data_IF_285178372433
#
_entry.id   IF_285178372433
#
_cell.length_a   1.000
_cell.length_b   1.000
_cell.length_c   1.000
_cell.angle_alpha   90.00
_cell.angle_beta   90.00
_cell.angle_gamma   90.00
#
_symmetry.space_group_name_H-M   'P 1'
#
loop_
_entity.id
_entity.type
_entity.pdbx_description
1 polymer ?
#
# COMPACT_ATOMS: atom_id res chain seq x y z
N UNK A 1 -7.79 -12.63 -10.37
CA UNK A 1 -6.47 -11.87 -9.75
C UNK A 1 -7.06 -11.64 -8.09
N UNK A 2 -6.69 -12.34 -6.91
CA UNK A 2 -7.32 -11.92 -5.85
C UNK A 2 -6.65 -10.29 -5.36
N UNK A 3 -7.55 -9.17 -5.56
CA UNK A 3 -7.29 -7.93 -4.90
C UNK A 3 -7.10 -7.88 -3.60
N UNK A 4 -5.45 -8.26 -2.86
CA UNK A 4 -5.25 -8.07 -1.82
C UNK A 4 -5.36 -6.86 -1.23
N UNK A 5 -6.15 -6.72 -0.07
CA UNK A 5 -5.86 -5.42 0.48
C UNK A 5 -5.80 -5.54 2.21
N UNK A 6 -4.54 -5.39 2.57
CA UNK A 6 -4.34 -5.47 4.09
C UNK A 6 -3.82 -3.77 4.18
N UNK A 7 -4.52 -4.02 5.67
CA UNK A 7 -4.17 -2.27 6.04
C UNK A 7 -4.07 -2.70 7.47
N UNK A 8 -3.34 -1.98 8.06
CA UNK A 8 -2.80 -1.58 9.81
C UNK A 8 -3.19 -0.18 10.45
N UNK A 9 -3.72 0.16 11.25
CA UNK A 9 -3.89 1.78 11.91
C UNK A 9 -2.24 1.84 12.45
N UNK A 10 -1.64 2.14 12.20
CA UNK A 10 -0.54 2.71 13.04
C UNK A 10 -0.55 3.64 14.28
N UNK A 11 -1.18 4.80 13.85
CA UNK A 11 -1.08 6.02 14.52
C UNK A 11 -2.53 6.64 14.34
N UNK A 12 -3.57 8.05 15.06
CA UNK A 12 -3.52 8.63 15.32
C UNK A 12 -4.41 9.50 13.69
N UNK A 13 -3.86 9.38 12.39
CA UNK A 13 -4.28 9.24 10.97
C UNK A 13 -3.55 8.46 9.83
N UNK A 14 -2.56 7.09 10.23
CA UNK A 14 -1.51 7.08 9.52
C UNK A 14 -2.11 5.61 9.33
N UNK A 15 -2.40 4.87 8.28
CA UNK A 15 -2.76 3.32 7.95
C UNK A 15 -1.91 3.12 7.15
N UNK A 16 -1.85 1.80 7.32
CA UNK A 16 -0.23 1.40 6.76
C UNK A 16 -0.70 -0.12 5.82
N UNK A 17 -0.65 0.01 4.52
CA UNK A 17 -1.16 -0.49 3.59
C UNK A 17 -0.10 -1.39 2.27
N UNK A 18 -1.23 -2.28 2.62
CA UNK A 18 -0.51 -3.60 0.73
C UNK A 18 -1.76 -3.73 0.47
N UNK A 19 -1.00 -3.29 -1.05
CA UNK A 19 -2.06 -3.29 -2.09
C UNK A 19 -1.73 -3.33 -3.55
N UNK A 20 -2.39 -4.01 -4.40
CA UNK A 20 -2.02 -3.53 -5.99
C UNK A 20 -1.86 -2.01 -5.88
N UNK A 21 -1.33 -1.14 -6.40
CA UNK A 21 -1.88 0.33 -7.01
C UNK A 21 -2.18 0.56 -8.12
N UNK A 22 -3.45 0.35 -8.10
CA UNK A 22 -4.04 1.63 -9.58
C UNK A 22 -3.13 2.74 -10.07
N UNK A 23 -2.93 2.97 -11.05
CA UNK A 23 -2.73 4.53 -11.76
C UNK A 23 -2.89 5.64 -10.77
N UNK A 24 -4.04 5.57 -10.75
CA UNK A 24 -4.93 6.69 -10.00
C UNK A 24 -3.74 6.71 -8.68
N UNK A 25 -3.56 6.19 -7.68
CA UNK A 25 -2.75 6.05 -6.47
C UNK A 25 -1.40 6.25 -6.50
N UNK A 26 -0.82 5.59 -7.63
CA UNK A 26 0.76 5.94 -8.53
C UNK A 26 0.76 7.43 -8.52
N UNK A 27 -0.34 8.22 -9.18
CA UNK A 27 -0.29 9.63 -9.34
C UNK A 27 -0.63 10.64 -8.42
N UNK A 28 -0.79 9.97 -6.68
CA UNK A 28 -1.56 10.71 -5.99
C UNK A 28 -0.17 10.62 -5.53
N UNK A 29 0.84 9.47 -5.37
CA UNK A 29 1.97 9.27 -4.69
C UNK A 29 3.42 10.50 -5.11
N UNK A 30 3.43 10.81 -6.46
CA UNK A 30 3.72 11.82 -7.21
C UNK A 30 5.46 11.11 -7.66
N UNK A 31 5.08 9.37 -8.09
CA UNK A 31 6.14 8.71 -7.67
C UNK A 31 6.12 8.20 -9.35
N UNK A 32 6.94 8.06 -10.45
CA UNK A 32 7.08 7.77 -11.33
C UNK A 32 7.27 6.11 -11.17
N UNK A 33 6.71 5.34 -11.21
CA UNK A 33 6.76 3.80 -11.32
C UNK A 33 7.07 3.18 -12.42
N UNK A 34 8.29 2.50 -12.55
CA UNK A 34 8.46 2.30 -14.15
C UNK A 34 7.73 0.81 -14.75
N UNK A 35 7.47 -0.08 -13.21
CA UNK A 35 6.57 -1.01 -13.69
C UNK A 35 5.44 -1.34 -12.50
N UNK A 36 4.25 -0.89 -12.33
CA UNK A 36 3.26 -1.08 -11.77
C UNK A 36 2.76 -2.40 -11.42
N UNK A 37 3.37 -3.18 -11.79
CA UNK A 37 2.79 -4.86 -11.65
C UNK A 37 3.18 -5.36 -10.30
N UNK A 38 2.54 -5.99 -9.70
CA UNK A 38 2.60 -6.55 -8.08
C UNK A 38 1.88 -5.60 -7.25
N UNK A 39 2.51 -5.62 -5.88
CA UNK A 39 1.72 -5.25 -4.71
C UNK A 39 3.35 -3.96 -3.98
N UNK A 40 2.31 -2.82 -3.00
CA UNK A 40 2.97 -2.59 -3.07
C UNK A 40 2.50 -1.93 -1.39
N UNK A 41 3.86 -1.40 -0.66
CA UNK A 41 3.82 -1.17 1.24
C UNK A 41 4.00 0.68 0.81
N UNK A 42 2.82 0.95 1.05
CA UNK A 42 2.52 2.32 0.86
C UNK A 42 1.58 2.79 2.54
N UNK A 43 1.86 3.82 3.18
CA UNK A 43 1.31 4.82 4.08
C UNK A 43 0.52 5.63 3.72
N UNK A 44 -1.25 5.14 4.31
CA UNK A 44 -1.95 7.00 3.76
C UNK A 44 -2.53 7.50 4.78
N UNK A 45 -2.14 8.95 4.92
CA UNK A 45 -2.17 9.78 5.66
C UNK A 45 -3.47 10.31 5.94
N UNK A 46 -4.33 10.41 6.51
CA UNK A 46 -5.83 11.11 6.51
C UNK A 46 -6.97 9.99 6.05
N UNK A 47 -7.96 9.96 6.62
CA UNK A 47 -9.39 9.49 6.92
C UNK A 47 -9.79 9.85 5.08
N UNK A 48 -9.83 11.11 4.26
CA UNK A 48 -10.08 11.69 3.12
C UNK A 48 -9.46 11.09 2.28
N UNK A 49 -10.55 10.94 1.06
CA UNK A 49 -10.14 10.74 -0.74
C UNK A 49 -8.77 11.63 -0.84
N UNK A 50 -8.46 12.30 0.06
CA UNK A 50 -7.50 13.44 -0.92
C UNK A 50 -6.11 12.93 0.23
N UNK A 51 -6.02 12.31 1.32
CA UNK A 51 -5.35 11.88 2.04
C UNK A 51 -4.12 11.42 1.44
N UNK A 52 -2.74 12.57 1.65
CA UNK A 52 -1.36 11.95 0.87
C UNK A 52 -0.93 10.51 0.98
N UNK A 53 -1.09 9.23 -0.09
CA UNK A 53 -0.15 8.16 -0.12
C UNK A 53 1.30 8.19 -0.13
N UNK A 54 2.32 7.95 0.46
CA UNK A 54 3.22 7.85 0.44
C UNK A 54 3.94 6.02 0.59
N UNK A 55 4.49 6.06 -0.73
CA UNK A 55 5.13 4.85 -1.29
C UNK A 55 6.36 4.30 -0.73
N UNK A 56 6.40 3.53 0.28
CA UNK A 56 7.47 3.06 1.08
C UNK A 56 8.14 2.03 0.23
N UNK A 57 7.95 0.83 -0.17
CA UNK A 57 8.23 -0.44 -1.10
C UNK A 57 7.58 -0.69 -1.95
N UNK A 58 7.92 -1.29 -3.37
CA UNK A 58 7.48 -1.78 -4.18
C UNK A 58 7.58 -3.61 -3.72
N UNK A 59 6.50 -4.54 -3.59
CA UNK A 59 6.38 -5.78 -3.02
C UNK A 59 6.51 -6.65 -4.83
N UNK A 60 7.04 -7.70 -4.92
CA UNK A 60 7.10 -8.10 -6.42
C UNK A 60 6.30 -9.71 -6.60
N UNK A 61 6.09 -9.82 -5.06
CA UNK A 61 5.18 -11.51 -5.05
C UNK A 61 4.46 -11.43 -3.68
N UNK A 62 3.09 -11.79 -4.34
CA UNK A 62 2.33 -12.35 -3.33
C UNK A 62 2.72 -12.89 -1.80
N UNK A 63 3.73 -14.00 -2.10
CA UNK A 63 4.18 -14.46 -0.76
C UNK A 63 4.67 -13.53 0.37
N UNK A 64 5.33 -12.53 -0.89
CA UNK A 64 6.05 -11.39 0.31
C UNK A 64 5.15 -10.24 0.73
N UNK A 65 3.95 -9.89 0.06
CA UNK A 65 2.58 -9.29 0.44
C UNK A 65 1.89 -10.20 1.29
N UNK A 66 1.72 -11.39 1.57
CA UNK A 66 1.04 -12.29 2.75
C UNK A 66 2.28 -12.27 4.17
N UNK A 67 3.46 -12.19 3.79
CA UNK A 67 4.81 -12.25 4.97
C UNK A 67 4.02 -11.03 5.29
N UNK A 68 4.25 -9.88 5.35
CA UNK A 68 3.89 -8.44 5.52
C UNK A 68 3.14 -8.15 6.32
N UNK A 69 1.87 -8.99 5.75
CA UNK A 69 0.38 -9.23 6.75
C UNK A 69 0.57 -9.42 7.89
N UNK A 70 1.81 -10.58 7.71
CA UNK A 70 1.69 -11.86 9.41
C UNK A 70 2.48 -10.82 9.96
N UNK A 71 3.66 -10.22 9.62
CA UNK A 71 4.50 -9.43 10.26
C UNK A 71 3.73 -8.15 10.95
N UNK A 72 3.45 -7.62 10.17
CA UNK A 72 2.26 -6.25 10.61
C UNK A 72 1.22 -6.65 11.57
N UNK A 73 0.48 -7.68 11.40
CA UNK A 73 -0.29 -8.00 11.89
C UNK A 73 -1.46 -7.21 11.55
N UNK A 74 -2.08 -7.19 9.83
CA UNK A 74 -2.26 -6.66 9.05
C UNK A 74 -4.12 -7.65 8.98
N UNK A 75 -5.24 -6.46 8.57
CA UNK A 75 -6.49 -7.34 8.76
C UNK A 75 -6.44 -7.36 7.16
#
# INVERSE_FOLDING_TARGET
MANFYFSVSLDNDRTLCVAPLTNRKMAMAGVEVPDPSGYFLFEQHGSEEFGGVEIIAQVFSEEAALRLRDMFNMA
#
